data_IF_416362055757
#
_entry.id   IF_416362055757
#
_cell.length_a   1.000
_cell.length_b   1.000
_cell.length_c   1.000
_cell.angle_alpha   90.00
_cell.angle_beta   90.00
_cell.angle_gamma   90.00
#
_symmetry.space_group_name_H-M   'P 1'
#
loop_
_entity.id
_entity.type
_entity.pdbx_description
1 polymer ?
#
# COMPACT_ATOMS: atom_id res chain seq x y z
N UNK A 1 47.68 -0.02 35.74
CA UNK A 1 48.24 0.06 34.52
C UNK A 1 47.13 -0.50 34.15
N UNK A 2 46.02 -0.40 33.51
CA UNK A 2 44.92 -1.18 33.26
C UNK A 2 43.96 -0.50 31.36
N UNK A 3 44.43 -1.72 30.58
CA UNK A 3 43.74 -1.75 29.79
C UNK A 3 42.70 -2.84 29.23
N UNK A 4 41.58 -2.89 29.31
CA UNK A 4 40.37 -3.66 28.85
C UNK A 4 40.14 -3.32 27.72
N UNK A 5 40.39 -5.12 26.71
CA UNK A 5 40.23 -5.06 25.20
C UNK A 5 38.45 -5.04 25.06
N UNK A 6 37.60 -4.10 24.50
CA UNK A 6 36.41 -4.53 24.19
C UNK A 6 36.22 -5.03 22.87
N UNK A 7 35.51 -6.34 23.38
CA UNK A 7 35.26 -7.11 21.47
C UNK A 7 33.96 -6.77 21.56
N UNK A 8 33.91 -5.67 20.02
CA UNK A 8 33.08 -5.29 19.37
C UNK A 8 32.28 -6.76 18.56
N UNK A 9 31.26 -7.39 18.98
CA UNK A 9 30.41 -8.19 18.29
C UNK A 9 29.63 -7.81 17.47
N UNK A 10 29.72 -8.53 15.96
CA UNK A 10 29.34 -7.78 14.91
C UNK A 10 28.28 -8.78 14.74
N UNK A 11 26.81 -8.02 15.01
CA UNK A 11 25.78 -8.61 14.14
C UNK A 11 25.66 -9.05 12.98
N UNK A 12 25.78 -10.53 12.20
CA UNK A 12 25.18 -10.60 10.83
C UNK A 12 23.88 -10.33 10.54
N UNK A 13 23.82 -9.49 9.98
CA UNK A 13 22.22 -9.39 9.07
C UNK A 13 21.94 -10.36 8.09
N UNK A 14 21.42 -11.44 8.96
CA UNK A 14 21.30 -12.72 7.76
C UNK A 14 20.22 -11.76 6.87
N UNK A 15 20.20 -11.06 5.71
CA UNK A 15 19.34 -10.79 4.85
C UNK A 15 18.52 -12.44 3.82
N UNK A 16 17.51 -12.78 4.76
CA UNK A 16 16.10 -14.37 3.87
C UNK A 16 16.04 -12.60 2.79
N UNK A 17 16.70 -13.52 1.64
CA UNK A 17 16.10 -13.70 -0.10
C UNK A 17 14.33 -14.08 -0.30
N UNK A 18 13.83 -13.82 0.17
CA UNK A 18 12.19 -13.54 0.36
C UNK A 18 12.03 -13.84 -1.44
N UNK A 19 12.38 -15.20 -2.34
CA UNK A 19 11.86 -15.43 -3.20
C UNK A 19 10.44 -15.30 -3.54
N UNK A 20 9.60 -14.73 -3.90
CA UNK A 20 7.84 -15.11 -3.86
C UNK A 20 8.58 -15.81 -5.58
N UNK A 21 8.54 -16.98 -5.25
CA UNK A 21 8.23 -18.01 -6.78
C UNK A 21 6.38 -17.74 -6.85
N UNK A 22 6.22 -16.34 -7.71
CA UNK A 22 5.05 -16.43 -8.33
C UNK A 22 4.79 -17.16 -9.31
N UNK A 23 4.09 -18.50 -9.23
CA UNK A 23 3.96 -18.92 -10.67
C UNK A 23 2.63 -19.06 -11.34
N UNK A 24 3.40 -17.62 -12.00
CA UNK A 24 1.84 -17.47 -13.13
C UNK A 24 1.86 -18.80 -13.87
N UNK A 25 0.57 -19.04 -14.01
CA UNK A 25 0.17 -20.62 -14.86
C UNK A 25 0.82 -20.09 -16.15
N UNK A 26 1.43 -21.27 -16.43
CA UNK A 26 2.04 -21.31 -17.43
C UNK A 26 0.57 -20.84 -18.61
N UNK A 27 0.34 -20.09 -20.06
CA UNK A 27 -0.78 -20.42 -20.64
C UNK A 27 -0.59 -21.54 -21.47
N UNK A 28 -1.74 -22.09 -20.78
CA UNK A 28 -1.96 -23.90 -22.03
C UNK A 28 -1.28 -23.45 -23.33
N UNK A 29 -0.58 -24.45 -23.98
CA UNK A 29 -0.28 -24.48 -25.10
C UNK A 29 -0.89 -24.61 -26.23
N UNK A 30 -1.50 -24.09 -26.98
CA UNK A 30 -2.69 -23.99 -27.74
C UNK A 30 -1.88 -25.35 -28.86
N UNK A 31 -1.33 -25.62 -29.30
CA UNK A 31 -0.90 -27.13 -29.75
C UNK A 31 -1.05 -28.06 -29.64
N UNK A 32 -1.50 -28.29 -28.23
CA UNK A 32 -2.20 -30.30 -27.89
C UNK A 32 -3.58 -29.83 -27.90
N UNK A 33 -4.35 -29.08 -28.61
CA UNK A 33 -6.09 -29.31 -28.65
C UNK A 33 -6.13 -29.78 -29.87
N UNK A 34 -5.68 -29.55 -31.09
CA UNK A 34 -5.87 -29.87 -32.32
C UNK A 34 -5.75 -31.87 -32.25
N UNK A 35 -4.38 -32.24 -31.92
CA UNK A 35 -4.65 -33.47 -31.73
C UNK A 35 -5.41 -34.21 -30.82
N UNK A 36 -6.05 -33.49 -30.30
CA UNK A 36 -7.47 -34.25 -29.00
C UNK A 36 -8.86 -34.70 -30.00
N UNK A 37 -8.86 -33.72 -30.40
CA UNK A 37 -10.34 -33.63 -31.26
C UNK A 37 -9.89 -34.22 -33.18
N UNK A 38 -8.93 -35.14 -33.42
CA UNK A 38 -8.98 -35.27 -34.74
C UNK A 38 -9.72 -37.26 -34.84
N UNK A 39 -10.57 -37.07 -35.34
CA UNK A 39 -10.74 -38.18 -35.87
C UNK A 39 -10.47 -38.67 -36.65
N UNK A 40 -9.65 -39.55 -36.96
CA UNK A 40 -8.83 -40.00 -37.96
C UNK A 40 -10.23 -41.03 -39.10
N UNK A 41 -10.36 -40.05 -40.08
CA UNK A 41 -10.84 -40.93 -41.28
C UNK A 41 -10.56 -42.55 -41.70
N UNK A 42 -11.96 -43.14 -41.58
CA UNK A 42 -11.71 -44.43 -41.93
C UNK A 42 -11.01 -44.64 -43.76
N UNK A 43 -9.95 -45.85 -43.27
CA UNK A 43 -8.69 -45.77 -44.29
C UNK A 43 -10.18 -46.21 -45.96
N UNK A 44 -9.54 -45.18 -46.92
CA UNK A 44 -10.26 -45.43 -48.38
C UNK A 44 -10.38 -46.25 -48.83
N UNK A 45 -11.66 -47.28 -49.19
CA UNK A 45 -11.03 -48.46 -50.60
C UNK A 45 -10.86 -47.98 -51.50
N UNK A 46 -10.93 -46.21 -52.22
CA UNK A 46 -10.61 -45.88 -53.26
C UNK A 46 -9.23 -45.73 -53.69
N UNK A 47 -8.79 -45.50 -53.06
CA UNK A 47 -7.01 -45.87 -53.39
C UNK A 47 -6.63 -47.23 -53.72
N UNK A 48 -6.81 -47.46 -54.68
CA UNK A 48 -6.34 -48.72 -55.81
C UNK A 48 -7.30 -49.56 -56.34
N UNK A 49 -8.79 -48.84 -56.57
CA UNK A 49 -9.55 -49.43 -57.04
C UNK A 49 -9.76 -48.93 -58.66
N UNK A 50 -8.91 -47.57 -59.02
CA UNK A 50 -8.72 -47.84 -60.78
C UNK A 50 -8.13 -48.85 -61.63
N UNK A 51 -8.66 -48.97 -62.64
CA UNK A 51 -8.70 -50.23 -63.28
C UNK A 51 -8.85 -49.01 -64.71
N UNK A 52 -7.79 -49.43 -65.28
CA UNK A 52 -7.07 -48.54 -66.28
C UNK A 52 -8.62 -49.47 -67.74
N UNK A 53 -9.18 -48.06 -68.28
CA UNK A 53 -9.94 -48.65 -69.32
C UNK A 53 -9.18 -49.04 -70.78
N UNK A 54 -9.45 -49.78 -71.87
CA UNK A 54 -8.28 -50.70 -72.75
C UNK A 54 -8.39 -49.57 -73.73
N UNK A 55 -9.77 -48.86 -74.00
CA UNK A 55 -9.84 -47.92 -74.72
C UNK A 55 -9.29 -46.48 -74.53
N UNK A 56 -8.47 -45.73 -75.40
CA UNK A 56 -7.58 -44.34 -74.86
C UNK A 56 -9.03 -42.95 -74.78
N UNK A 57 -9.90 -43.28 -75.58
CA UNK A 57 -10.68 -42.03 -75.67
C UNK A 57 -11.61 -42.04 -74.40
N UNK A 58 -12.05 -43.47 -73.76
CA UNK A 58 -12.75 -43.54 -72.78
C UNK A 58 -11.78 -43.39 -71.25
N UNK A 59 -10.85 -43.96 -71.13
CA UNK A 59 -9.78 -43.25 -70.38
C UNK A 59 -9.60 -41.48 -69.93
N UNK A 60 -9.69 -41.55 -71.29
CA UNK A 60 -9.28 -39.94 -70.86
C UNK A 60 -10.88 -39.32 -70.70
N UNK A 61 -12.28 -39.33 -70.88
CA UNK A 61 -13.22 -39.63 -70.69
C UNK A 61 -13.79 -39.34 -69.05
N UNK A 62 -13.02 -40.45 -68.04
CA UNK A 62 -13.00 -41.02 -67.09
C UNK A 62 -12.24 -40.18 -66.06
N UNK A 63 -11.17 -39.73 -66.85
CA UNK A 63 -9.98 -38.70 -65.84
C UNK A 63 -10.84 -37.80 -66.14
N UNK A 64 -11.08 -37.23 -67.26
CA UNK A 64 -12.03 -35.38 -67.16
C UNK A 64 -12.55 -35.44 -66.28
N UNK A 65 -13.76 -36.29 -66.27
CA UNK A 65 -15.16 -36.44 -64.89
C UNK A 65 -14.38 -36.61 -63.32
N UNK A 66 -13.25 -37.78 -63.34
CA UNK A 66 -12.55 -37.98 -61.85
C UNK A 66 -11.94 -36.23 -61.94
N UNK A 67 -10.84 -35.80 -62.18
CA UNK A 67 -10.50 -34.12 -62.28
C UNK A 67 -12.04 -33.00 -61.71
N UNK A 68 -12.99 -33.33 -62.62
CA UNK A 68 -13.96 -32.17 -62.17
C UNK A 68 -14.29 -32.78 -60.99
N UNK A 69 -14.93 -33.76 -60.39
CA UNK A 69 -15.29 -34.08 -59.14
C UNK A 69 -14.37 -34.19 -58.37
N UNK A 70 -13.55 -34.38 -57.94
CA UNK A 70 -12.42 -34.31 -57.33
C UNK A 70 -11.72 -32.68 -56.94
N UNK A 71 -12.22 -31.71 -57.62
CA UNK A 71 -11.83 -29.97 -57.75
C UNK A 71 -13.49 -29.66 -56.80
N UNK A 72 -14.45 -30.81 -57.42
CA UNK A 72 -15.62 -30.01 -56.72
C UNK A 72 -15.99 -30.57 -55.20
N UNK A 73 -15.42 -31.95 -54.85
CA UNK A 73 -15.21 -32.47 -53.66
C UNK A 73 -14.51 -31.10 -52.41
N UNK A 74 -13.55 -31.10 -52.91
CA UNK A 74 -12.40 -29.94 -52.46
C UNK A 74 -12.74 -28.99 -51.93
N UNK A 75 -13.30 -28.37 -52.98
CA UNK A 75 -13.75 -26.85 -53.35
C UNK A 75 -14.66 -27.17 -52.04
N UNK A 76 -15.88 -27.75 -51.92
CA UNK A 76 -16.69 -28.13 -51.22
C UNK A 76 -15.97 -27.69 -49.97
N UNK A 77 -14.93 -28.80 -49.17
CA UNK A 77 -14.26 -28.96 -48.31
C UNK A 77 -13.46 -27.58 -47.46
N UNK A 78 -13.00 -27.00 -49.02
CA UNK A 78 -12.11 -25.74 -48.41
C UNK A 78 -13.61 -24.60 -47.95
N UNK A 79 -14.64 -24.42 -48.60
CA UNK A 79 -15.83 -23.84 -48.38
C UNK A 79 -16.16 -24.22 -46.49
N UNK A 80 -16.67 -25.33 -46.64
CA UNK A 80 -16.70 -25.80 -45.17
C UNK A 80 -16.06 -25.64 -44.02
N UNK A 81 -14.28 -25.92 -44.27
CA UNK A 81 -13.35 -25.09 -43.27
C UNK A 81 -13.12 -23.78 -42.67
N UNK A 82 -13.57 -22.84 -44.25
CA UNK A 82 -13.37 -21.77 -44.23
C UNK A 82 -14.28 -20.97 -43.17
N UNK A 83 -15.48 -21.52 -43.46
CA UNK A 83 -16.92 -21.45 -42.46
C UNK A 83 -16.75 -21.84 -40.89
N UNK A 84 -16.59 -22.97 -40.90
CA UNK A 84 -15.63 -23.72 -39.19
C UNK A 84 -14.59 -22.61 -38.96
N UNK A 85 -13.93 -22.11 -39.38
CA UNK A 85 -12.99 -21.02 -39.14
C UNK A 85 -13.48 -20.07 -38.30
N UNK A 86 -14.40 -19.51 -39.85
CA UNK A 86 -14.84 -18.38 -39.11
C UNK A 86 -15.84 -18.28 -38.23
N UNK A 87 -16.60 -19.32 -37.69
CA UNK A 87 -17.11 -19.43 -36.72
C UNK A 87 -16.30 -19.59 -35.09
N UNK A 88 -15.35 -20.19 -35.33
CA UNK A 88 -13.89 -20.35 -34.40
C UNK A 88 -13.78 -19.21 -33.86
N UNK A 89 -13.46 -17.96 -35.00
CA UNK A 89 -13.06 -16.17 -34.69
C UNK A 89 -14.30 -16.10 -33.90
N UNK A 90 -15.13 -16.15 -34.05
CA UNK A 90 -16.40 -15.64 -34.00
C UNK A 90 -17.04 -15.62 -32.12
N UNK A 91 -16.23 -17.14 -31.82
CA UNK A 91 -16.82 -17.49 -30.45
C UNK A 91 -15.76 -16.92 -29.86
N UNK A 92 -14.27 -16.58 -30.63
CA UNK A 92 -12.87 -16.31 -29.63
C UNK A 92 -13.01 -14.94 -29.06
N UNK A 93 -14.08 -14.27 -30.02
CA UNK A 93 -14.58 -12.63 -30.06
C UNK A 93 -15.25 -12.73 -28.78
N UNK A 94 -16.45 -13.57 -29.06
CA UNK A 94 -17.20 -13.07 -27.71
C UNK A 94 -16.42 -13.74 -26.45
N UNK A 95 -15.91 -14.91 -26.61
CA UNK A 95 -14.86 -15.23 -24.99
C UNK A 95 -13.95 -13.67 -24.60
N UNK A 96 -13.57 -13.08 -25.60
CA UNK A 96 -12.32 -12.04 -26.04
C UNK A 96 -13.32 -10.88 -24.79
N UNK A 97 -14.27 -10.53 -25.68
CA UNK A 97 -15.23 -9.14 -25.34
C UNK A 97 -15.64 -9.22 -23.15
N UNK A 98 -16.71 -10.66 -23.35
CA UNK A 98 -16.54 -10.80 -22.36
C UNK A 98 -15.58 -10.79 -21.23
N UNK A 99 -14.31 -11.61 -21.28
CA UNK A 99 -13.18 -11.30 -20.44
C UNK A 99 -12.70 -9.90 -19.86
N UNK A 100 -12.72 -8.64 -21.32
CA UNK A 100 -12.49 -6.98 -21.04
C UNK A 100 -13.61 -6.37 -20.28
N UNK A 101 -14.68 -7.16 -20.46
CA UNK A 101 -15.93 -6.60 -19.64
C UNK A 101 -15.73 -6.81 -18.07
N UNK A 102 -15.56 -8.44 -17.66
CA UNK A 102 -15.00 -8.65 -16.67
C UNK A 102 -14.21 -7.95 -15.76
N UNK A 103 -12.81 -7.84 -16.74
CA UNK A 103 -11.80 -7.01 -16.19
C UNK A 103 -12.60 -5.82 -15.95
N UNK A 104 -13.11 -4.89 -16.68
CA UNK A 104 -13.27 -3.62 -16.60
C UNK A 104 -14.09 -3.31 -15.16
N UNK A 105 -15.11 -3.72 -15.08
CA UNK A 105 -15.54 -4.36 -13.81
C UNK A 105 -15.04 -4.31 -12.48
N UNK A 106 -14.32 -5.42 -12.54
CA UNK A 106 -13.12 -5.26 -11.11
C UNK A 106 -12.40 -4.26 -11.27
N UNK A 107 -11.87 -3.74 -12.49
CA UNK A 107 -10.94 -2.60 -12.14
C UNK A 107 -12.23 -1.21 -11.83
N UNK A 108 -13.08 -1.22 -11.61
CA UNK A 108 -14.23 -0.08 -11.47
C UNK A 108 -14.29 -0.55 -10.08
N UNK A 109 -14.61 -1.52 -9.68
CA UNK A 109 -14.53 -2.02 -7.89
C UNK A 109 -13.53 -1.66 -7.48
N UNK A 110 -12.29 -1.88 -7.44
CA UNK A 110 -10.93 -1.76 -7.25
C UNK A 110 -11.01 -0.43 -6.90
N UNK A 111 -11.25 0.51 -7.61
CA UNK A 111 -11.04 2.02 -7.90
C UNK A 111 -11.60 2.44 -6.93
N UNK A 112 -13.27 2.02 -6.78
CA UNK A 112 -13.94 2.25 -5.86
C UNK A 112 -13.54 2.33 -4.35
N UNK A 113 -13.08 0.84 -4.31
CA UNK A 113 -12.57 0.79 -3.27
C UNK A 113 -11.43 1.91 -2.93
N UNK A 114 -10.41 1.46 -3.10
CA UNK A 114 -8.98 2.57 -3.09
C UNK A 114 -9.77 3.76 -2.73
N UNK A 115 -11.09 4.89 -3.72
CA UNK A 115 -11.11 5.68 -3.49
C UNK A 115 -12.16 5.77 -2.18
N UNK A 116 -12.96 4.51 -1.77
CA UNK A 116 -13.11 4.57 -0.39
C UNK A 116 -12.44 5.10 1.29
N UNK A 117 -11.48 3.90 0.79
CA UNK A 117 -10.43 3.40 1.97
C UNK A 117 -9.52 4.95 1.53
N UNK A 118 -9.69 5.98 0.77
CA UNK A 118 -8.26 7.38 0.52
C UNK A 118 -9.32 8.36 1.01
N UNK A 119 -11.01 8.12 0.98
CA UNK A 119 -11.46 9.00 1.73
C UNK A 119 -11.56 8.68 3.28
N UNK A 120 -11.63 7.94 3.82
CA UNK A 120 -11.41 7.56 5.74
C UNK A 120 -10.00 7.69 5.58
N UNK A 121 -8.91 7.54 5.15
CA UNK A 121 -7.24 8.25 5.29
C UNK A 121 -7.29 9.54 5.69
N UNK A 122 -7.85 9.91 4.64
CA UNK A 122 -8.21 11.65 4.38
C UNK A 122 -8.83 12.43 5.64
N UNK A 123 -9.55 11.63 6.10
CA UNK A 123 -10.41 12.19 7.12
C UNK A 123 -9.57 11.57 8.83
N UNK A 124 -9.10 10.48 8.46
CA UNK A 124 -7.88 10.20 9.47
C UNK A 124 -7.26 11.48 10.10
N UNK A 125 -6.56 11.49 8.74
CA UNK A 125 -5.51 12.46 8.97
C UNK A 125 -6.12 14.06 9.40
N UNK A 126 -6.89 14.43 8.94
CA UNK A 126 -8.02 15.44 9.79
C UNK A 126 -8.23 15.75 10.86
N UNK A 127 -8.94 14.49 11.45
CA UNK A 127 -9.10 14.41 12.51
C UNK A 127 -7.42 14.15 13.68
N UNK A 128 -6.67 13.89 13.19
CA UNK A 128 -5.31 13.81 13.49
C UNK A 128 -4.78 15.42 13.86
N UNK A 129 -4.73 16.44 12.45
CA UNK A 129 -4.28 17.53 12.77
C UNK A 129 -5.39 18.19 13.75
N UNK A 130 -6.45 18.40 13.69
CA UNK A 130 -7.35 18.52 14.62
C UNK A 130 -7.16 18.28 16.08
N UNK A 131 -6.76 17.26 16.73
CA UNK A 131 -5.95 17.09 18.25
C UNK A 131 -5.14 17.20 17.67
N UNK A 132 -3.93 17.43 16.98
CA UNK A 132 -2.65 18.35 17.30
C UNK A 132 -2.74 19.79 17.70
N UNK A 133 -3.68 20.45 16.91
CA UNK A 133 -3.92 21.70 17.16
C UNK A 133 -4.67 21.86 18.66
N UNK A 134 -5.39 20.79 19.15
CA UNK A 134 -5.91 21.12 20.80
C UNK A 134 -5.77 20.93 21.53
N UNK A 135 -4.11 19.85 21.68
CA UNK A 135 -3.12 19.57 22.08
C UNK A 135 -1.83 21.11 22.15
N UNK A 136 -1.89 21.53 21.39
CA UNK A 136 -0.93 23.21 21.13
C UNK A 136 -1.88 24.33 22.13
N UNK A 137 -3.11 24.29 22.02
CA UNK A 137 -3.93 24.79 22.52
C UNK A 137 -3.55 25.20 23.94
N UNK A 138 -3.83 23.81 24.58
CA UNK A 138 -4.27 23.09 25.62
C UNK A 138 -2.19 23.57 26.54
N UNK A 139 -1.47 23.15 26.08
CA UNK A 139 0.01 23.46 26.42
C UNK A 139 0.18 25.04 26.29
N UNK A 140 -0.35 25.95 25.86
CA UNK A 140 -0.30 27.68 25.32
C UNK A 140 -1.51 27.84 27.18
N UNK A 141 -2.29 27.32 27.33
CA UNK A 141 -3.20 27.51 28.19
C UNK A 141 -2.21 27.29 29.84
N UNK A 142 -1.80 25.98 29.71
CA UNK A 142 -1.06 25.22 31.19
C UNK A 142 0.06 26.29 30.89
N UNK A 143 0.96 27.02 30.01
CA UNK A 143 2.18 27.87 30.61
C UNK A 143 1.52 28.94 30.52
N UNK A 144 0.45 29.43 30.30
CA UNK A 144 0.02 31.08 30.68
C UNK A 144 -0.45 30.99 32.48
N UNK A 145 -1.04 29.58 32.58
CA UNK A 145 -1.41 29.32 33.90
C UNK A 145 -0.23 28.96 34.80
N UNK A 146 0.80 28.49 34.68
CA UNK A 146 2.16 28.50 35.30
C UNK A 146 2.60 29.93 35.64
N UNK A 147 2.78 31.05 34.37
CA UNK A 147 3.23 31.74 34.49
C UNK A 147 2.52 33.06 35.25
N UNK A 148 1.53 32.62 35.45
CA UNK A 148 0.12 33.57 36.13
C UNK A 148 0.26 33.12 38.37
N UNK A 149 0.44 31.89 38.16
CA UNK A 149 1.16 31.51 39.56
C UNK A 149 2.75 32.05 39.81
N UNK A 150 3.17 31.72 39.08
CA UNK A 150 4.52 32.21 39.23
C UNK A 150 4.82 33.92 39.65
N UNK A 151 3.87 34.74 38.74
CA UNK A 151 4.02 35.91 39.29
C UNK A 151 3.76 36.24 40.80
N UNK A 152 2.26 35.04 41.24
CA UNK A 152 1.44 35.62 42.25
C UNK A 152 2.45 35.24 43.34
N UNK A 153 3.34 34.08 43.39
CA UNK A 153 4.12 33.68 44.45
C UNK A 153 5.35 34.74 44.27
N UNK A 154 5.85 35.39 43.39
CA UNK A 154 6.73 36.50 43.26
C UNK A 154 5.94 37.46 43.91
N UNK A 155 5.34 37.94 44.08
CA UNK A 155 4.56 39.46 44.31
C UNK A 155 4.14 39.03 46.10
N UNK A 156 3.67 37.63 46.23
CA UNK A 156 3.07 37.27 47.65
C UNK A 156 4.64 37.25 48.80
N UNK A 157 5.97 36.52 47.87
CA UNK A 157 7.05 36.87 48.65
C UNK A 157 7.31 38.02 48.77
N UNK A 158 7.44 39.25 47.94
CA UNK A 158 7.93 40.14 48.00
C UNK A 158 7.08 40.80 48.65
N UNK A 159 5.81 40.85 49.18
CA UNK A 159 4.91 41.41 50.52
C UNK A 159 5.10 40.78 51.36
N UNK A 160 5.62 39.44 51.73
CA UNK A 160 6.22 39.23 53.34
C UNK A 160 7.22 39.58 53.62
N UNK A 161 8.30 40.19 52.54
CA UNK A 161 9.62 40.44 52.81
C UNK A 161 9.54 41.96 53.30
N UNK A 162 8.35 42.91 52.79
CA UNK A 162 7.99 43.98 52.89
C UNK A 162 7.47 44.19 54.45
N UNK A 163 6.29 43.35 54.54
CA UNK A 163 5.79 43.21 56.41
C UNK A 163 7.30 42.68 56.98
N UNK A 164 7.68 42.01 57.05
CA UNK A 164 8.85 41.74 57.69
C UNK A 164 9.86 42.83 57.92
N UNK A 165 10.21 43.57 56.51
CA UNK A 165 10.96 44.67 57.11
C UNK A 165 9.72 45.87 58.03
N UNK A 166 9.01 45.82 57.61
CA UNK A 166 7.86 47.52 58.48
C UNK A 166 7.83 47.01 59.69
N UNK A 167 7.71 45.38 59.95
CA UNK A 167 7.64 44.93 61.86
C UNK A 167 9.26 45.17 62.54
N UNK A 168 10.18 44.88 61.64
CA UNK A 168 11.44 44.85 61.92
C UNK A 168 12.11 46.95 62.14
N UNK A 169 11.24 47.24 61.48
CA UNK A 169 11.95 49.10 60.94
C UNK A 169 11.19 49.70 62.35
N UNK A 170 10.04 49.56 62.82
CA UNK A 170 9.64 49.58 64.14
C UNK A 170 10.15 49.15 65.29
N UNK A 171 11.17 48.74 65.37
CA UNK A 171 12.43 48.70 66.67
C UNK A 171 13.72 49.58 65.94
N UNK A 172 13.92 50.10 64.66
CA UNK A 172 15.03 50.50 64.72
C UNK A 172 15.16 51.79 65.08
N UNK A 173 16.28 52.27 65.59
CA UNK A 173 16.69 52.89 66.71
C UNK A 173 17.03 54.52 65.75
N UNK A 174 16.47 55.39 65.94
CA UNK A 174 17.62 56.56 65.05
C UNK A 174 18.91 56.59 65.72
N UNK A 175 19.83 57.24 65.14
CA UNK A 175 21.15 57.64 65.30
C UNK A 175 21.21 58.59 67.11
N UNK A 176 20.48 59.39 67.09
CA UNK A 176 20.41 60.28 67.91
C UNK A 176 19.95 59.64 69.64
N UNK A 177 19.28 58.47 69.29
CA UNK A 177 18.84 57.11 70.47
C UNK A 177 19.38 56.65 70.78
N UNK A 178 20.33 56.15 69.80
CA UNK A 178 21.48 54.97 69.97
C UNK A 178 22.14 54.74 70.86
N UNK A 179 22.89 55.88 71.13
CA UNK A 179 23.65 55.70 72.52
C UNK A 179 23.16 55.86 74.24
N UNK A 180 22.13 56.22 73.86
CA UNK A 180 20.67 55.68 75.44
C UNK A 180 20.30 54.96 75.57
N UNK A 181 20.20 54.05 74.35
CA UNK A 181 19.58 52.81 74.56
C UNK A 181 20.95 51.56 74.96
N UNK A 182 21.75 52.22 74.15
CA UNK A 182 22.88 51.13 74.08
C UNK A 182 23.57 51.20 75.97
N UNK A 183 23.22 52.31 76.43
CA UNK A 183 23.87 52.35 78.17
C UNK A 183 22.59 51.72 78.94
N UNK A 184 21.02 52.20 78.75
CA UNK A 184 20.44 51.20 79.11
C UNK A 184 20.32 50.05 79.20
N UNK A 185 20.77 48.96 78.38
CA UNK A 185 20.80 47.80 78.11
C UNK A 185 22.07 46.95 78.94
N UNK A 186 23.14 48.17 78.68
CA UNK A 186 24.54 47.59 79.70
C UNK A 186 24.08 47.64 80.92
N UNK A 187 22.92 48.53 80.93
CA UNK A 187 22.87 48.32 82.89
C UNK A 187 22.11 47.43 83.18
N UNK A 188 20.75 47.01 82.11
CA UNK A 188 20.30 45.97 82.51
C UNK A 188 20.49 44.60 82.23
N UNK A 189 21.61 44.72 81.53
CA UNK A 189 22.64 42.95 81.28
C UNK A 189 23.48 42.40 82.65
N UNK A 190 23.46 43.44 83.83
CA UNK A 190 23.77 43.06 85.34
C UNK A 190 22.88 41.74 85.43
N UNK A 191 23.08 40.57 85.30
CA UNK A 191 22.37 39.91 86.10
C UNK A 191 23.09 39.66 87.71
N UNK A 192 22.73 39.70 88.63
CA UNK A 192 23.70 39.17 89.87
C UNK A 192 23.49 37.40 89.77
#
# INVERSE_FOLDING_TARGET
MTTAIVRRSAMRMIHLRRCSSVSTPAKPSHHKEHSRNQEYLKPTSFIGSWEAPKDPKEAQAKLAQLRRDYAKQVKDIRKQYIYEMELQRQEQIRKDEARREEILRQREERKKSKAAAAKVRAAERKAFEDEFRQTLMKERVEKLEYWKRRQQAIEEKKNIKKELIRKQSSTWIDEDKLEGIILERIIDTNPL
#
